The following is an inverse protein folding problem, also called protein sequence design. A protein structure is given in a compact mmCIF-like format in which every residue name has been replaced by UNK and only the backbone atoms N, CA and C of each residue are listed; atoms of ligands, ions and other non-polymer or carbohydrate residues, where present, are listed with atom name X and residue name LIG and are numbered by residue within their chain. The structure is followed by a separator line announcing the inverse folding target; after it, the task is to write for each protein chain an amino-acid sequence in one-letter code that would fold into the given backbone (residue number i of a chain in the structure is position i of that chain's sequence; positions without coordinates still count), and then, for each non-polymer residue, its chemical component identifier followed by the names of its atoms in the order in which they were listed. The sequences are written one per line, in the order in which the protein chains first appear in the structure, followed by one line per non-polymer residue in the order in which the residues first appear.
data_IF_031165231442
#
_entry.id   IF_031165231442
#
_cell.length_a   1.000
_cell.length_b   1.000
_cell.length_c   1.000
_cell.angle_alpha   90.00
_cell.angle_beta   90.00
_cell.angle_gamma   90.00
#
_symmetry.space_group_name_H-M   'P 1'
#
loop_
_entity.id
_entity.type
_entity.pdbx_description
1 polymer ?
#
# COMPACT_ATOMS: atom_id res chain seq x y z
N UNK A 1 5.16 -6.69 -2.04
CA UNK A 1 6.82 -6.40 -2.23
C UNK A 1 7.53 -6.69 -1.65
N UNK A 2 7.68 -6.64 -0.45
CA UNK A 2 8.56 -7.15 0.87
C UNK A 2 8.35 -8.95 0.87
N UNK A 3 7.63 -9.33 0.80
CA UNK A 3 7.42 -10.64 0.76
C UNK A 3 7.71 -11.13 -0.32
N UNK A 4 7.65 -10.31 -1.83
CA UNK A 4 8.11 -11.36 -2.87
C UNK A 4 9.81 -10.95 -2.48
N UNK A 5 10.39 -9.40 -2.18
CA UNK A 5 12.03 -9.53 -2.38
C UNK A 5 12.72 -10.92 -1.06
N UNK A 6 11.71 -11.05 0.15
CA UNK A 6 12.36 -11.99 0.77
C UNK A 6 12.28 -14.06 0.02
N UNK A 7 11.50 -13.94 -0.88
CA UNK A 7 11.34 -14.83 -1.75
C UNK A 7 12.12 -14.55 -2.99
N UNK A 8 13.41 -14.06 -2.90
CA UNK A 8 14.39 -13.81 -4.08
C UNK A 8 13.85 -13.18 -5.14
N UNK A 9 12.66 -12.26 -5.34
CA UNK A 9 12.22 -11.77 -6.63
C UNK A 9 12.93 -10.20 -6.58
N UNK A 10 13.14 -10.37 -7.65
CA UNK A 10 13.67 -8.22 -7.76
C UNK A 10 11.78 -7.76 -7.87
N UNK A 11 11.98 -6.66 -7.44
CA UNK A 11 10.79 -6.19 -7.90
C UNK A 11 10.73 -4.07 -7.42
N UNK A 12 10.28 -3.94 -8.02
CA UNK A 12 9.62 -2.60 -8.72
C UNK A 12 8.50 -1.87 -7.93
N UNK A 13 8.43 -0.33 -7.13
CA UNK A 13 7.31 -0.67 -7.09
C UNK A 13 7.08 1.35 -8.03
N UNK A 14 5.97 1.13 -8.51
CA UNK A 14 5.54 2.14 -9.02
C UNK A 14 4.36 2.88 -8.68
N UNK A 15 4.18 3.92 -8.56
CA UNK A 15 2.76 4.74 -8.17
C UNK A 15 2.45 5.40 -9.17
N UNK A 16 1.21 4.72 -10.13
CA UNK A 16 0.38 5.58 -11.24
C UNK A 16 -0.16 6.82 -11.04
N UNK A 17 -0.04 7.94 -11.75
CA UNK A 17 -0.89 9.30 -11.17
C UNK A 17 -0.91 9.92 -12.62
N UNK A 18 -2.37 9.84 -12.17
CA UNK A 18 -2.93 10.54 -13.23
C UNK A 18 -2.78 11.96 -12.80
N UNK A 19 -2.26 12.65 -13.98
CA UNK A 19 -1.77 14.09 -14.49
C UNK A 19 -2.18 14.90 -15.61
N UNK A 20 -3.06 13.88 -16.25
CA UNK A 20 -4.05 14.07 -17.81
C UNK A 20 -4.82 13.85 -17.80
N UNK A 21 -5.63 15.55 -18.55
CA UNK A 21 -6.65 15.24 -18.58
C UNK A 21 -7.82 15.67 -17.46
N UNK A 22 -9.42 15.91 -17.75
CA UNK A 22 -10.08 16.77 -17.64
C UNK A 22 -10.46 16.91 -15.73
N UNK A 23 -10.02 15.67 -14.63
CA UNK A 23 -10.00 15.53 -13.71
C UNK A 23 -9.01 16.84 -13.00
N UNK A 24 -7.82 16.93 -13.46
CA UNK A 24 -6.82 17.77 -13.34
C UNK A 24 -6.87 19.40 -14.02
N UNK A 25 -7.59 19.55 -14.69
CA UNK A 25 -8.32 20.87 -15.05
C UNK A 25 -9.40 21.49 -14.14
N UNK A 26 -10.11 20.41 -13.84
CA UNK A 26 -11.09 20.61 -12.54
C UNK A 26 -10.46 20.99 -11.73
N UNK A 27 -9.92 20.50 -10.71
CA UNK A 27 -9.20 20.61 -9.43
C UNK A 27 -8.28 22.60 -9.87
N UNK A 28 -7.58 22.43 -11.13
CA UNK A 28 -6.90 23.77 -11.32
C UNK A 28 -7.84 24.75 -11.23
N UNK A 29 -9.26 24.60 -12.39
CA UNK A 29 -9.87 25.80 -11.89
C UNK A 29 -10.90 26.04 -10.04
N UNK A 30 -10.92 24.95 -9.59
CA UNK A 30 -11.54 24.94 -8.62
C UNK A 30 -10.60 25.85 -7.82
N UNK A 31 -9.55 25.05 -8.05
CA UNK A 31 -8.17 26.07 -6.62
C UNK A 31 -8.09 27.67 -7.13
N UNK A 32 -8.18 27.98 -9.01
CA UNK A 32 -8.19 29.23 -9.30
C UNK A 32 -9.18 29.95 -9.29
N UNK A 33 -10.69 29.40 -8.96
CA UNK A 33 -11.85 30.32 -8.42
C UNK A 33 -11.36 30.49 -6.78
N UNK A 34 -11.10 29.78 -6.36
CA UNK A 34 -10.90 29.88 -4.23
C UNK A 34 -9.93 31.25 -4.32
N UNK A 35 -8.52 30.85 -4.78
CA UNK A 35 -7.30 32.18 -4.90
C UNK A 35 -8.09 32.90 -5.61
N UNK A 36 -8.72 33.47 -6.75
CA UNK A 36 -9.34 34.93 -6.87
C UNK A 36 -10.59 35.30 -6.36
N UNK A 37 -10.92 34.50 -5.46
CA UNK A 37 -11.73 35.01 -4.32
C UNK A 37 -11.19 35.23 -2.94
N UNK A 38 -10.14 34.57 -2.79
CA UNK A 38 -9.17 35.31 -1.69
C UNK A 38 -8.99 36.96 -2.05
N UNK A 39 -8.80 37.32 -2.90
CA UNK A 39 -8.31 38.38 -3.83
C UNK A 39 -9.53 38.89 -3.89
N UNK A 40 -10.62 38.97 -3.31
CA UNK A 40 -11.95 39.90 -3.68
C UNK A 40 -12.41 40.17 -5.63
N UNK A 41 -11.89 39.31 -5.99
CA UNK A 41 -11.69 38.65 -7.65
C UNK A 41 -12.82 37.58 -8.04
N UNK A 42 -13.98 37.39 -7.48
CA UNK A 42 -14.67 36.22 -7.24
C UNK A 42 -15.02 35.59 -8.75
N UNK A 43 -14.32 34.31 -8.60
CA UNK A 43 -14.89 33.90 -9.80
C UNK A 43 -15.47 32.57 -9.88
N UNK A 44 -16.63 32.03 -10.56
CA UNK A 44 -17.49 30.62 -10.14
C UNK A 44 -16.34 29.34 -10.75
N UNK A 45 -16.75 28.46 -9.28
CA UNK A 45 -15.99 27.52 -9.87
C UNK A 45 -16.56 26.68 -10.62
N UNK A 46 -16.00 25.33 -11.37
CA UNK A 46 -17.15 24.50 -11.91
C UNK A 46 -17.63 24.12 -11.20
N UNK A 47 -19.02 23.56 -11.87
CA UNK A 47 -20.31 22.90 -11.52
C UNK A 47 -19.94 21.30 -11.02
N UNK A 48 -18.86 21.00 -11.94
CA UNK A 48 -18.33 19.79 -11.50
C UNK A 48 -17.23 19.18 -10.67
N UNK A 49 -16.50 20.68 -10.77
CA UNK A 49 -15.27 21.13 -9.95
C UNK A 49 -15.13 20.12 -8.20
N UNK A 50 -14.23 20.48 -7.57
CA UNK A 50 -13.68 19.74 -6.53
C UNK A 50 -14.48 20.72 -5.29
N UNK A 51 -15.10 20.75 -4.44
CA UNK A 51 -15.69 20.89 -3.49
C UNK A 51 -15.19 20.51 -2.16
N UNK A 52 -13.91 21.09 -1.05
CA UNK A 52 -13.60 20.89 -0.07
C UNK A 52 -12.71 21.35 0.80
N UNK A 53 -12.53 21.86 1.80
CA UNK A 53 -11.80 22.75 2.93
C UNK A 53 -10.18 22.85 2.24
N UNK A 54 -9.85 21.43 1.43
CA UNK A 54 -8.55 21.45 1.13
C UNK A 54 -8.25 22.39 -0.47
N UNK A 55 -9.75 22.78 -0.96
CA UNK A 55 -9.66 23.96 -2.29
C UNK A 55 -8.90 24.70 -1.58
N UNK A 56 -9.60 25.57 -0.23
CA UNK A 56 -9.35 26.52 0.39
C UNK A 56 -7.98 26.52 0.53
N UNK A 57 -7.24 25.79 1.47
CA UNK A 57 -6.21 25.51 1.87
C UNK A 57 -5.38 25.47 0.54
N UNK A 58 -5.34 24.94 -0.11
CA UNK A 58 -4.54 24.75 -0.97
C UNK A 58 -4.67 26.36 -1.93
N UNK A 59 -5.69 27.41 -2.49
CA UNK A 59 -5.98 28.67 -2.85
C UNK A 59 -4.96 29.53 -1.84
N UNK A 60 -5.09 29.42 -0.25
CA UNK A 60 -4.21 29.91 0.82
C UNK A 60 -2.94 29.74 0.83
N UNK A 61 -2.39 28.40 0.60
CA UNK A 61 -0.81 28.25 0.31
C UNK A 61 -0.68 28.87 -0.72
N UNK A 62 -0.89 28.72 -1.73
CA UNK A 62 -0.68 29.12 -3.23
C UNK A 62 -0.87 30.77 -2.96
N UNK A 63 -1.67 31.65 -2.36
CA UNK A 63 -1.49 33.09 -1.78
C UNK A 63 0.00 32.98 -0.93
N UNK A 64 -0.16 32.45 -0.22
CA UNK A 64 1.43 32.77 0.92
C UNK A 64 2.19 32.34 -0.07
N UNK A 65 2.44 32.10 -1.48
CA UNK A 65 3.80 31.65 -1.50
C UNK A 65 3.99 32.80 -2.98
N UNK A 66 2.85 32.50 -3.90
CA UNK A 66 2.90 33.23 -5.19
C UNK A 66 2.04 34.99 -4.45
N UNK A 67 1.87 35.34 -4.04
CA UNK A 67 1.09 36.77 -3.12
C UNK A 67 0.52 36.33 -4.23
N UNK A 68 -0.31 37.82 -4.62
CA UNK A 68 -1.50 38.68 -5.86
C UNK A 68 -0.71 38.30 -7.45
N UNK A 69 0.38 37.78 -7.55
CA UNK A 69 1.13 37.89 -8.89
C UNK A 69 0.50 36.83 -10.22
N UNK A 70 -0.09 35.92 -9.82
CA UNK A 70 -0.87 35.11 -10.39
C UNK A 70 -2.60 35.96 -11.33
N UNK A 71 -2.85 36.80 -10.37
CA UNK A 71 -4.38 37.65 -10.87
C UNK A 71 -4.23 38.11 -11.79
N UNK A 72 -3.11 38.93 -12.48
CA UNK A 72 -2.75 39.90 -13.57
C UNK A 72 -2.25 39.05 -14.50
N UNK A 73 -1.90 37.47 -14.51
CA UNK A 73 -1.57 37.26 -15.30
C UNK A 73 -3.23 36.66 -16.69
N UNK A 74 -2.87 36.62 -18.06
CA UNK A 74 -3.94 36.19 -18.46
C UNK A 74 -4.70 35.11 -17.84
N UNK A 75 -6.06 34.73 -18.26
CA UNK A 75 -6.77 33.65 -17.77
C UNK A 75 -6.46 32.07 -17.93
N UNK A 76 -6.01 31.77 -19.18
CA UNK A 76 -5.14 31.00 -19.42
C UNK A 76 -3.89 30.33 -18.23
N UNK A 77 -2.94 31.50 -19.03
CA UNK A 77 -1.32 31.21 -18.31
C UNK A 77 -1.58 30.94 -17.11
N UNK A 78 -2.58 31.58 -16.13
CA UNK A 78 -3.06 31.45 -14.92
C UNK A 78 -3.51 30.51 -14.47
N UNK A 79 -4.29 30.21 -15.37
CA UNK A 79 -4.91 28.65 -15.00
C UNK A 79 -3.90 27.44 -14.89
N UNK A 80 -3.05 27.17 -16.37
CA UNK A 80 -2.24 26.55 -16.44
C UNK A 80 -0.95 26.23 -14.94
N UNK A 81 -0.80 27.48 -14.90
CA UNK A 81 -0.09 27.50 -13.40
C UNK A 81 -0.97 27.33 -12.16
N UNK A 82 -1.67 27.41 -11.84
CA UNK A 82 -2.32 26.94 -10.54
C UNK A 82 -2.85 25.10 -11.17
N UNK A 83 -2.78 25.29 -11.87
CA UNK A 83 -3.42 23.38 -12.35
C UNK A 83 -1.86 23.05 -11.88
N UNK A 84 -0.78 23.26 -12.77
CA UNK A 84 0.52 22.44 -12.27
C UNK A 84 1.06 22.34 -11.09
N UNK A 85 0.67 23.80 -9.75
CA UNK A 85 1.14 23.76 -8.88
C UNK A 85 0.41 23.46 -8.03
N UNK A 86 -1.28 23.17 -8.16
CA UNK A 86 -1.94 22.43 -7.66
C UNK A 86 -1.76 21.12 -7.45
N UNK A 87 -1.43 20.22 -8.74
CA UNK A 87 -1.24 19.44 -8.82
C UNK A 87 0.28 18.62 -8.16
N UNK A 88 1.52 19.74 -8.23
CA UNK A 88 2.71 19.22 -7.56
C UNK A 88 2.14 19.25 -6.09
N UNK A 89 1.54 19.79 -5.61
CA UNK A 89 1.54 20.28 -3.49
C UNK A 89 0.59 19.26 -3.72
N UNK A 90 -0.26 18.13 -4.43
CA UNK A 90 -1.11 17.63 -3.46
C UNK A 90 -0.38 16.28 -3.86
N UNK A 91 0.29 16.35 -5.36
CA UNK A 91 1.16 14.96 -4.98
C UNK A 91 2.43 15.11 -4.03
N UNK A 92 3.10 15.87 -3.59
CA UNK A 92 3.78 15.88 -2.24
C UNK A 92 3.17 15.74 -1.01
N UNK A 93 1.93 16.04 -0.83
CA UNK A 93 0.99 15.35 0.09
C UNK A 93 1.20 13.91 0.11
N UNK A 94 -0.05 13.41 -0.82
CA UNK A 94 0.48 12.10 -1.30
C UNK A 94 2.10 11.12 -0.65
N UNK A 95 2.61 11.45 -0.95
CA UNK A 95 3.92 11.01 -1.09
C UNK A 95 4.53 11.37 0.60
N UNK A 96 4.40 12.22 1.06
CA UNK A 96 4.14 12.45 2.28
C UNK A 96 3.35 11.63 3.19
N UNK A 97 1.92 11.16 3.25
CA UNK A 97 1.52 10.41 3.44
C UNK A 97 1.56 9.15 3.89
N UNK A 98 2.05 8.92 2.23
CA UNK A 98 2.82 7.37 2.37
C UNK A 98 4.00 7.00 2.92
N UNK A 99 4.95 7.94 2.61
CA UNK A 99 5.81 7.74 3.73
C UNK A 99 5.84 7.35 5.43
N UNK A 100 4.81 8.46 5.99
CA UNK A 100 4.54 8.07 7.07
C UNK A 100 3.69 7.02 7.08
N UNK A 101 3.32 5.75 6.13
CA UNK A 101 2.63 4.68 6.43
C UNK A 101 4.14 3.81 6.24
N UNK A 102 5.26 4.42 6.11
CA UNK A 102 6.54 3.28 5.53
C UNK A 102 5.80 2.50 4.15
N UNK A 103 5.14 2.75 3.26
CA UNK A 103 5.03 3.21 2.20
C UNK A 103 6.07 3.91 1.22
N UNK A 104 6.88 3.17 0.39
CA UNK A 104 7.51 3.88 -0.71
C UNK A 104 7.56 3.56 -1.73
N UNK A 105 7.71 3.97 -3.18
CA UNK A 105 7.65 3.91 -4.60
C UNK A 105 9.07 3.73 -4.74
N UNK A 106 9.20 3.11 -5.74
CA UNK A 106 10.65 3.03 -6.76
C UNK A 106 10.57 4.21 -7.95
N UNK A 107 9.37 4.44 -8.20
CA UNK A 107 8.83 5.05 -9.68
C UNK A 107 7.71 5.42 -8.99
N UNK A 108 7.62 7.03 -9.80
CA UNK A 108 6.04 7.49 -9.89
C UNK A 108 5.64 7.88 -11.23
N UNK A 109 5.27 7.27 -11.79
CA UNK A 109 4.94 7.19 -13.07
C UNK A 109 3.85 8.09 -13.85
N UNK A 110 4.15 9.27 -14.53
CA UNK A 110 3.42 10.10 -14.89
C UNK A 110 2.35 9.73 -16.19
N UNK A 111 0.97 9.44 -16.35
CA UNK A 111 0.30 9.29 -17.30
C UNK A 111 0.12 10.53 -18.55
N UNK A 112 0.90 11.52 -18.25
CA UNK A 112 1.22 12.76 -18.82
C UNK A 112 2.14 12.15 -20.31
N UNK A 113 3.44 11.23 -19.65
CA UNK A 113 4.53 11.12 -20.24
C UNK A 113 3.89 9.89 -21.66
N UNK A 114 3.37 9.28 -21.23
CA UNK A 114 2.12 8.07 -22.65
C UNK A 114 2.10 9.50 -23.88
N UNK A 115 1.30 10.49 -23.06
CA UNK A 115 0.36 11.51 -24.34
C UNK A 115 1.88 12.82 -24.98
N UNK A 116 2.73 12.66 -24.36
CA UNK A 116 3.76 13.75 -25.03
C UNK A 116 5.03 12.83 -25.73
N UNK A 117 4.74 11.20 -25.26
CA UNK A 117 6.50 10.96 -25.82
C UNK A 117 5.67 10.20 -27.21
N UNK A 118 4.24 10.23 -27.31
CA UNK A 118 3.55 9.51 -28.61
C UNK A 118 3.66 8.16 -28.10
N UNK A 119 3.57 7.51 -26.84
CA UNK A 119 3.85 6.03 -26.60
C UNK A 119 2.67 5.70 -27.05
N UNK A 120 1.57 5.83 -26.43
CA UNK A 120 0.04 5.71 -27.07
C UNK A 120 -0.11 5.24 -28.74
N UNK A 121 0.27 6.33 -29.19
CA UNK A 121 0.22 6.15 -30.70
C UNK A 121 1.21 5.09 -31.33
N UNK A 122 2.17 5.06 -30.64
CA UNK A 122 3.24 3.61 -30.78
C UNK A 122 2.44 2.21 -30.40
N UNK A 123 1.96 1.83 -29.47
CA UNK A 123 0.73 1.12 -28.72
C UNK A 123 -0.32 0.84 -29.84
N UNK A 124 -1.16 1.42 -30.59
CA UNK A 124 -1.93 1.00 -31.45
C UNK A 124 -1.01 0.94 -32.97
N UNK A 125 -0.57 1.64 -32.93
CA UNK A 125 0.71 0.41 -34.28
C UNK A 125 1.38 -0.60 -34.50
N UNK A 126 1.70 -0.83 -33.08
CA UNK A 126 1.97 -1.91 -32.83
C UNK A 126 0.68 -3.00 -32.66
N UNK A 127 -0.35 -2.75 -31.73
CA UNK A 127 -1.19 -3.57 -31.81
C UNK A 127 -2.24 -3.99 -33.20
N UNK A 128 -2.04 -2.60 -34.02
CA UNK A 128 -2.19 -3.20 -35.59
C UNK A 128 -1.69 -3.81 -36.44
N UNK A 129 -0.04 -3.73 -36.11
CA UNK A 129 0.70 -4.87 -36.93
C UNK A 129 0.26 -6.11 -36.64
N UNK A 130 -0.33 -6.43 -35.37
CA UNK A 130 -0.75 -7.75 -34.99
C UNK A 130 -2.29 -8.10 -35.09
N UNK A 131 -2.58 -7.14 -35.80
CA UNK A 131 -4.03 -7.36 -36.94
C UNK A 131 -5.20 -7.29 -35.70
N UNK A 132 -4.82 -6.52 -34.38
CA UNK A 132 -6.39 -6.63 -33.34
C UNK A 132 -6.75 -5.66 -32.89
N UNK A 133 -6.50 -4.77 -33.76
CA UNK A 133 -6.86 -3.30 -33.95
C UNK A 133 -7.94 -3.21 -35.14
N UNK A 134 -9.36 -2.15 -35.04
CA UNK A 134 -9.87 -2.54 -35.96
C UNK A 134 -10.63 -0.71 -36.12
N UNK A 135 -10.11 0.20 -37.39
CA UNK A 135 -10.91 1.44 -37.54
C UNK A 135 -12.41 1.19 -37.60
N UNK A 136 -13.11 2.62 -36.90
CA UNK A 136 -14.32 2.20 -36.93
C UNK A 136 -15.38 3.27 -36.94
N UNK A 137 -16.50 3.61 -37.56
CA UNK A 137 -16.65 5.26 -37.19
C UNK A 137 -15.48 6.41 -36.50
N UNK A 138 -14.55 6.08 -37.07
CA UNK A 138 -13.71 7.35 -37.29
C UNK A 138 -12.60 6.90 -35.95
N UNK A 139 -13.15 6.16 -35.16
CA UNK A 139 -12.36 6.05 -33.73
C UNK A 139 -11.76 4.41 -34.43
N UNK A 140 -10.59 4.28 -33.08
CA UNK A 140 -9.75 3.53 -33.41
C UNK A 140 -9.99 2.20 -32.46
N UNK A 141 -10.27 1.20 -32.36
CA UNK A 141 -11.27 0.08 -31.22
C UNK A 141 -9.87 -1.54 -31.33
N UNK A 142 -9.66 -1.62 -30.16
CA UNK A 142 -9.26 -2.61 -29.88
C UNK A 142 -9.95 -3.89 -29.84
N UNK A 143 -9.62 -5.13 -30.41
CA UNK A 143 -11.01 -6.04 -30.61
C UNK A 143 -10.76 -7.27 -29.46
N UNK A 144 -11.27 -6.45 -28.39
CA UNK A 144 -11.19 -7.22 -26.95
C UNK A 144 -11.77 -8.21 -27.07
N UNK A 145 -12.76 -8.06 -28.06
CA UNK A 145 -13.79 -9.44 -27.80
C UNK A 145 -12.95 -11.06 -28.39
N UNK A 146 -11.93 -10.60 -29.61
CA UNK A 146 -11.54 -11.86 -29.37
C UNK A 146 -10.22 -12.57 -28.54
N UNK A 147 -10.07 -12.17 -27.72
CA UNK A 147 -9.67 -12.03 -26.04
C UNK A 147 -10.53 -12.36 -25.09
N UNK A 148 -11.87 -12.33 -24.87
CA UNK A 148 -13.02 -13.30 -23.85
C UNK A 148 -13.31 -11.30 -23.12
N UNK A 149 -13.03 -10.38 -24.05
CA UNK A 149 -13.87 -10.00 -23.35
C UNK A 149 -15.73 -9.14 -23.52
N UNK A 150 -16.18 -8.49 -22.91
CA UNK A 150 -17.61 -8.51 -23.46
C UNK A 150 -17.56 -7.59 -24.79
N UNK A 151 -17.02 -7.06 -24.98
CA UNK A 151 -16.89 -5.97 -25.92
C UNK A 151 -15.84 -4.87 -26.40
N UNK A 152 -15.82 -4.98 -27.77
CA UNK A 152 -14.36 -4.16 -28.25
C UNK A 152 -14.25 -2.65 -27.61
N UNK A 153 -12.76 -2.80 -27.71
CA UNK A 153 -13.09 -1.63 -26.58
C UNK A 153 -12.00 -0.45 -27.46
N UNK A 154 -12.64 1.34 -27.63
CA UNK A 154 -11.98 2.26 -28.13
C UNK A 154 -10.82 2.51 -27.46
N UNK A 155 -9.25 2.40 -28.49
CA UNK A 155 -8.59 2.93 -28.18
C UNK A 155 -8.15 4.78 -27.97
N UNK A 156 -8.45 5.44 -29.71
CA UNK A 156 -8.75 6.38 -30.20
C UNK A 156 -10.45 6.99 -30.41
N UNK A 157 -10.81 7.65 -29.60
CA UNK A 157 -11.81 8.35 -30.61
C UNK A 157 -12.07 9.01 -31.50
N UNK A 158 -13.30 9.03 -31.58
CA UNK A 158 -13.67 10.11 -33.07
C UNK A 158 -12.98 11.37 -33.40
N UNK A 159 -12.50 11.83 -32.42
CA UNK A 159 -12.05 13.57 -32.21
C UNK A 159 -10.72 13.31 -32.28
N UNK A 160 -9.96 12.06 -32.24
CA UNK A 160 -8.88 12.07 -32.17
C UNK A 160 -7.86 11.64 -30.48
N UNK A 161 -8.75 12.16 -29.82
CA UNK A 161 -8.01 11.90 -28.41
C UNK A 161 -8.16 10.31 -27.97
N UNK A 162 -6.97 10.11 -27.18
CA UNK A 162 -6.80 8.95 -26.62
C UNK A 162 -8.00 8.54 -25.42
N UNK A 163 -8.24 6.97 -24.92
CA UNK A 163 -9.13 6.55 -24.09
C UNK A 163 -8.42 5.87 -22.82
N UNK A 164 -8.73 5.89 -21.38
CA UNK A 164 -8.48 5.49 -20.96
C UNK A 164 -8.19 3.80 -20.95
N UNK A 165 -8.63 3.43 -21.84
CA UNK A 165 -8.04 2.18 -22.53
C UNK A 165 -6.99 2.17 -23.13
N UNK A 166 -6.69 3.05 -23.94
CA UNK A 166 -5.51 3.33 -24.63
C UNK A 166 -3.95 3.89 -23.90
N UNK A 167 -4.56 4.97 -22.89
CA UNK A 167 -3.65 4.81 -21.95
C UNK A 167 -3.53 3.77 -21.38
N UNK A 168 -3.99 2.95 -20.36
CA UNK A 168 -3.98 1.39 -19.95
C UNK A 168 -3.18 1.01 -20.88
N UNK A 169 -3.05 0.46 -22.23
CA UNK A 169 -2.41 -0.39 -23.29
C UNK A 169 -1.11 -0.03 -23.23
N UNK A 170 -0.83 1.38 -23.44
CA UNK A 170 0.30 2.02 -23.44
C UNK A 170 1.11 1.64 -22.59
N UNK A 171 0.61 1.94 -21.01
CA UNK A 171 1.18 1.79 -20.05
C UNK A 171 1.89 0.17 -19.36
N UNK A 172 0.66 -0.88 -19.82
CA UNK A 172 1.35 -1.88 -19.99
C UNK A 172 2.86 -2.47 -20.63
N UNK A 173 2.41 -1.78 -21.86
CA UNK A 173 3.63 -2.12 -22.76
C UNK A 173 4.87 -1.48 -22.47
N UNK A 174 4.65 -0.18 -21.84
CA UNK A 174 5.95 0.55 -21.45
C UNK A 174 7.10 -0.63 -20.07
N UNK A 175 5.79 -1.17 -19.01
CA UNK A 175 5.93 -1.85 -18.36
C UNK A 175 6.62 -3.66 -18.68
N UNK A 176 6.50 -3.86 -19.85
CA UNK A 176 6.94 -4.83 -20.59
C UNK A 176 8.33 -4.78 -21.12
N UNK A 177 8.59 -3.76 -22.01
CA UNK A 177 9.40 -2.74 -22.54
C UNK A 177 10.66 -2.50 -21.01
N UNK A 178 10.37 -2.53 -20.44
CA UNK A 178 11.23 -2.61 -19.06
C UNK A 178 11.89 -3.75 -18.71
N UNK A 179 11.57 -4.67 -19.05
CA UNK A 179 11.75 -6.16 -19.14
C UNK A 179 11.04 -6.78 -17.65
N UNK A 180 10.21 -6.78 -17.04
CA UNK A 180 9.43 -7.41 -16.16
C UNK A 180 8.33 -8.12 -16.62
N UNK A 181 8.93 -9.84 -16.02
CA UNK A 181 8.22 -10.63 -16.48
C UNK A 181 7.03 -10.88 -15.79
N UNK A 182 6.52 -9.91 -14.70
CA UNK A 182 5.49 -10.00 -13.89
C UNK A 182 5.11 -8.80 -13.43
N UNK A 183 3.80 -8.38 -13.59
CA UNK A 183 2.90 -6.93 -13.75
C UNK A 183 1.67 -7.09 -12.67
N UNK A 184 2.24 -6.59 -11.46
CA UNK A 184 0.95 -6.60 -10.35
C UNK A 184 0.33 -5.10 -10.19
N UNK A 185 -0.68 -5.17 -10.77
CA UNK A 185 -1.84 -3.93 -10.54
C UNK A 185 -2.79 -4.06 -9.28
N UNK A 186 -2.55 -2.99 -8.51
CA UNK A 186 -3.23 -3.16 -7.04
C UNK A 186 -4.35 -1.81 -7.66
N UNK A 187 -5.65 -2.31 -7.50
CA UNK A 187 -6.37 -1.33 -7.59
C UNK A 187 -7.63 -1.56 -6.70
N UNK A 188 -8.67 -0.28 -6.42
CA UNK A 188 -9.86 0.01 -5.60
C UNK A 188 -11.30 -0.99 -6.02
N UNK A 189 -12.11 -0.88 -5.06
CA UNK A 189 -13.09 -1.62 -5.38
C UNK A 189 -13.78 -1.14 -6.39
N UNK A 190 -14.10 0.05 -7.01
CA UNK A 190 -14.19 0.91 -8.05
C UNK A 190 -14.13 0.28 -9.39
N UNK A 191 -12.92 -0.20 -9.57
CA UNK A 191 -12.33 -1.42 -10.81
C UNK A 191 -12.26 -2.30 -10.99
N UNK A 192 -13.83 -2.85 -9.91
CA UNK A 192 -14.49 -4.17 -9.91
C UNK A 192 -15.03 -4.73 -11.02
N UNK A 193 -14.80 -5.93 -11.58
CA UNK A 193 -15.68 -6.15 -13.03
C UNK A 193 -15.39 -5.87 -14.08
N UNK A 194 -15.24 -5.57 -14.51
CA UNK A 194 -14.70 -4.93 -16.10
C UNK A 194 -13.55 -4.79 -16.59
N UNK A 195 -13.20 -3.97 -15.78
CA UNK A 195 -11.76 -3.46 -15.98
C UNK A 195 -10.47 -4.99 -15.57
N UNK A 196 -10.38 -5.75 -15.14
CA UNK A 196 -9.41 -6.43 -15.05
C UNK A 196 -9.90 -7.36 -16.40
N UNK A 197 -10.75 -7.12 -16.60
CA UNK A 197 -11.30 -8.65 -17.89
C UNK A 197 -10.73 -7.71 -18.93
N UNK A 198 -10.87 -6.78 -19.50
CA UNK A 198 -10.43 -5.43 -20.30
C UNK A 198 -8.88 -5.52 -20.15
N UNK A 199 -8.47 -5.45 -19.01
CA UNK A 199 -7.11 -5.92 -19.15
C UNK A 199 -6.04 -6.82 -19.16
N UNK A 200 -6.96 -8.37 -18.93
CA UNK A 200 -6.65 -9.53 -20.05
C UNK A 200 -6.75 -9.53 -21.11
N UNK A 201 -7.69 -9.05 -21.85
CA UNK A 201 -7.97 -9.14 -23.09
C UNK A 201 -6.95 -7.94 -23.93
N UNK A 202 -6.37 -7.43 -23.37
CA UNK A 202 -5.03 -5.80 -23.52
C UNK A 202 -3.83 -7.21 -23.38
N UNK A 203 -3.78 -7.44 -22.22
CA UNK A 203 -2.20 -8.71 -21.93
C UNK A 203 -2.50 -9.79 -23.35
N UNK A 204 -3.11 -10.59 -23.52
CA UNK A 204 -3.62 -11.48 -24.71
C UNK A 204 -3.58 -11.01 -25.97
N UNK A 205 -3.86 -9.54 -26.24
CA UNK A 205 -3.62 -8.96 -27.58
C UNK A 205 -2.42 -7.98 -27.63
N UNK A 206 -1.06 -8.23 -27.04
CA UNK A 206 -0.07 -8.20 -27.01
C UNK A 206 0.63 -9.84 -26.84
N UNK A 207 0.15 -10.69 -27.01
CA UNK A 207 0.68 -11.92 -27.26
C UNK A 207 1.19 -12.61 -26.01
N UNK A 208 0.93 -12.08 -25.03
CA UNK A 208 1.54 -12.54 -23.65
C UNK A 208 0.61 -13.23 -23.11
N UNK A 209 1.30 -14.22 -21.93
CA UNK A 209 0.48 -15.11 -21.36
C UNK A 209 -0.23 -14.67 -20.05
N UNK A 210 -1.28 -15.03 -20.03
CA UNK A 210 -2.44 -14.40 -18.64
C UNK A 210 -1.79 -14.19 -17.33
N UNK A 211 -0.57 -14.96 -17.27
CA UNK A 211 0.32 -14.89 -15.76
C UNK A 211 0.79 -14.18 -15.78
N UNK A 212 1.28 -12.96 -16.72
CA UNK A 212 2.17 -11.94 -17.04
C UNK A 212 1.53 -10.63 -16.24
N UNK A 213 0.15 -10.64 -16.12
CA UNK A 213 -0.53 -9.50 -15.32
C UNK A 213 -1.48 -10.06 -14.46
N UNK A 214 -1.16 -9.55 -13.17
CA UNK A 214 -1.71 -10.07 -12.09
C UNK A 214 -3.06 -8.77 -11.02
N UNK A 215 -4.39 -9.12 -11.39
CA UNK A 215 -4.72 -7.78 -10.68
C UNK A 215 -5.29 -8.02 -9.86
N UNK A 216 -5.27 -7.37 -8.35
CA UNK A 216 -5.64 -7.49 -7.57
C UNK A 216 -6.52 -6.32 -6.63
N UNK A 217 -8.10 -6.33 -6.72
CA UNK A 217 -8.65 -5.02 -6.44
C UNK A 217 -8.75 -5.75 -4.80
N UNK A 218 -9.12 -4.55 -4.45
CA UNK A 218 -8.67 -3.93 -2.56
C UNK A 218 -10.26 -3.64 -2.27
N UNK A 219 -11.02 -4.38 -1.31
CA UNK A 219 -11.84 -3.45 -1.11
C UNK A 219 -11.99 -2.68 -0.15
N UNK A 220 -13.69 -1.39 0.20
CA UNK A 220 -13.85 -0.89 0.50
C UNK A 220 -13.18 -1.23 2.25
N UNK A 221 -12.76 0.51 2.75
CA UNK A 221 -12.60 0.51 4.46
C UNK A 221 -13.53 1.26 4.68
N UNK A 222 -14.07 1.16 5.76
CA UNK A 222 -15.64 1.58 6.87
C UNK A 222 -14.97 2.36 7.88
N UNK A 223 -14.75 3.20 8.33
CA UNK A 223 -13.93 3.87 9.27
C UNK A 223 -15.17 3.78 10.91
N UNK A 224 -15.04 3.35 12.04
CA UNK A 224 -15.78 3.51 12.42
C UNK A 224 -15.40 3.81 14.35
N UNK A 225 -16.12 4.27 14.87
CA UNK A 225 -15.71 5.16 16.47
C UNK A 225 -16.93 4.19 17.40
N UNK A 226 -16.77 2.93 18.09
CA UNK A 226 -17.81 2.06 19.07
C UNK A 226 -18.62 2.03 17.99
N UNK A 227 -18.46 1.38 16.83
CA UNK A 227 -19.29 0.66 15.98
C UNK A 227 -19.94 1.87 15.69
N UNK A 228 -20.28 2.91 15.36
CA UNK A 228 -20.87 4.02 14.91
C UNK A 228 -19.90 4.81 13.56
N UNK A 229 -20.74 4.65 12.60
CA UNK A 229 -19.69 5.67 11.73
C UNK A 229 -18.35 6.98 12.22
N UNK A 230 -17.26 6.72 12.24
CA UNK A 230 -16.82 7.41 12.35
C UNK A 230 -16.89 8.85 11.42
N UNK A 231 -17.81 10.38 12.47
CA UNK A 231 -17.25 11.62 11.47
C UNK A 231 -16.27 11.87 11.77
N UNK A 232 -14.64 12.22 11.22
CA UNK A 232 -13.37 12.30 11.59
C UNK A 232 -13.32 13.41 10.45
N UNK A 233 -13.49 14.58 10.68
CA UNK A 233 -12.44 15.80 10.37
C UNK A 233 -13.07 16.89 10.68
N UNK A 234 -12.27 17.88 11.51
CA UNK A 234 -11.90 18.64 11.90
C UNK A 234 -11.85 19.85 11.25
N UNK A 235 -11.35 19.44 9.55
CA UNK A 235 -10.97 20.49 8.62
C UNK A 235 -11.74 20.20 7.66
N UNK A 236 -12.30 19.21 7.13
CA UNK A 236 -12.63 19.11 5.50
C UNK A 236 -14.37 18.20 5.67
N UNK A 237 -15.28 18.80 6.73
CA UNK A 237 -16.22 18.00 6.86
C UNK A 237 -16.51 17.03 7.16
N UNK A 238 -17.41 15.71 6.64
CA UNK A 238 -17.74 14.17 6.91
C UNK A 238 -16.78 13.24 6.43
N UNK A 239 -15.39 13.62 5.98
CA UNK A 239 -13.97 12.74 5.24
C UNK A 239 -13.14 12.36 6.42
N UNK A 240 -12.78 11.33 6.66
CA UNK A 240 -11.54 10.89 7.71
C UNK A 240 -10.71 10.47 6.71
N UNK A 241 -9.50 11.62 6.70
CA UNK A 241 -7.93 11.47 5.79
C UNK A 241 -7.16 10.35 6.48
N UNK A 242 -6.28 9.58 6.06
CA UNK A 242 -5.37 8.56 6.22
C UNK A 242 -4.21 9.05 7.46
N UNK A 243 -4.28 10.45 7.11
CA UNK A 243 -2.89 11.85 7.98
C UNK A 243 -4.40 11.54 9.33
N UNK A 244 -5.13 12.05 9.40
CA UNK A 244 -6.10 12.04 10.49
C UNK A 244 -5.71 10.59 11.59
N UNK A 245 -5.89 9.78 10.89
CA UNK A 245 -6.22 8.16 11.25
C UNK A 245 -4.90 8.17 11.80
N UNK A 246 -3.69 8.35 11.08
CA UNK A 246 -2.37 7.94 11.76
C UNK A 246 -2.02 9.03 12.72
N UNK A 247 -2.10 10.20 12.65
CA UNK A 247 -1.83 10.66 13.74
C UNK A 247 -3.13 10.69 15.09
N UNK A 248 -4.23 9.80 15.00
CA UNK A 248 -4.82 9.17 16.30
C UNK A 248 -4.29 7.74 16.82
N UNK A 249 -4.02 6.71 15.75
CA UNK A 249 -3.95 5.50 15.98
C UNK A 249 -2.33 4.99 15.80
N UNK A 250 -1.12 5.88 15.20
CA UNK A 250 -0.42 5.84 14.64
C UNK A 250 -0.08 4.57 13.59
N UNK A 251 1.18 4.62 13.16
CA UNK A 251 2.13 3.77 11.90
C UNK A 251 1.36 2.16 12.39
N UNK A 252 2.52 2.07 13.24
CA UNK A 252 2.14 0.36 13.75
C UNK A 252 0.82 -0.16 13.60
N UNK A 253 -0.19 0.54 14.55
CA UNK A 253 -1.81 -0.31 14.86
C UNK A 253 -2.48 0.50 13.30
N UNK A 254 -2.38 1.01 12.38
CA UNK A 254 -2.79 1.24 11.40
C UNK A 254 -2.70 0.25 10.46
N UNK A 255 -1.06 -0.08 10.02
CA UNK A 255 -0.71 -1.14 9.39
C UNK A 255 -1.19 -2.67 9.78
N UNK A 256 -0.83 -2.68 10.83
CA UNK A 256 -0.88 -3.79 11.30
C UNK A 256 -2.72 -4.13 11.27
N UNK A 257 -3.25 -3.61 11.53
CA UNK A 257 -5.01 -3.46 11.54
C UNK A 257 -5.53 -3.88 10.17
N UNK A 258 -5.12 -2.76 9.33
CA UNK A 258 -4.97 -3.33 7.83
C UNK A 258 -4.39 -4.61 7.47
N UNK A 259 -3.56 -4.42 7.75
CA UNK A 259 -3.01 -6.09 6.92
C UNK A 259 -3.36 -7.45 8.00
N UNK A 260 -4.55 -7.22 8.87
CA UNK A 260 -5.22 -8.73 9.56
C UNK A 260 -6.23 -8.91 8.44
N UNK A 261 -6.66 -8.47 7.24
CA UNK A 261 -7.42 -8.65 6.57
C UNK A 261 -6.88 -9.14 5.08
N UNK A 262 -7.82 -10.03 4.56
CA UNK A 262 -7.21 -10.15 3.23
C UNK A 262 -7.29 -9.08 2.34
N UNK A 263 -6.99 -8.90 1.07
CA UNK A 263 -6.96 -7.55 -0.06
C UNK A 263 -8.59 -7.22 -0.45
N UNK A 264 -9.08 -8.58 -0.23
CA UNK A 264 -10.76 -8.67 -0.80
C UNK A 264 -11.71 -8.57 0.29
N UNK A 265 -11.13 -8.53 1.37
CA UNK A 265 -12.39 -8.48 2.38
C UNK A 265 -12.59 -7.00 2.95
N UNK A 266 -14.20 -6.25 2.87
CA UNK A 266 -14.39 -5.22 3.41
C UNK A 266 -13.75 -5.32 4.77
N UNK A 267 -13.39 -4.21 5.11
CA UNK A 267 -12.49 -3.71 6.48
C UNK A 267 -13.49 -2.80 7.09
N UNK A 268 -13.83 -2.61 8.63
CA UNK A 268 -14.46 -2.08 9.16
C UNK A 268 -13.52 -1.51 10.04
N UNK A 269 -12.87 -0.93 10.41
CA UNK A 269 -11.46 0.40 11.11
C UNK A 269 -12.11 0.92 12.44
N UNK A 270 -12.00 0.11 13.67
CA UNK A 270 -12.39 0.61 14.82
C UNK A 270 -11.55 1.56 15.62
N UNK A 271 -11.08 2.28 15.28
CA UNK A 271 -10.57 3.39 15.77
C UNK A 271 -10.61 3.34 17.45
N UNK A 272 -11.41 3.00 18.13
CA UNK A 272 -11.40 2.60 19.76
C UNK A 272 -10.45 1.44 19.98
N UNK A 273 -10.46 0.56 18.83
CA UNK A 273 -10.85 -0.95 19.46
C UNK A 273 -8.83 -0.88 18.96
N UNK A 274 -8.64 -0.17 18.14
CA UNK A 274 -7.11 0.12 17.73
C UNK A 274 -6.04 0.97 18.68
N UNK A 275 -6.96 1.57 19.29
CA UNK A 275 -5.95 2.60 20.37
C UNK A 275 -5.80 1.80 21.40
N UNK A 276 -6.50 0.72 21.90
CA UNK A 276 -6.40 0.36 23.33
C UNK A 276 -5.20 -0.48 23.84
N UNK A 277 -4.69 -0.22 24.37
CA UNK A 277 -3.03 -0.76 25.09
C UNK A 277 -3.58 -1.72 25.81
N UNK A 278 -4.44 -3.01 25.45
CA UNK A 278 -4.47 -3.84 25.99
C UNK A 278 -4.33 -5.56 24.91
N UNK A 279 -4.07 -6.31 26.08
CA UNK A 279 -3.81 -7.76 25.20
C UNK A 279 -4.89 -8.38 23.95
N UNK A 280 -5.81 -7.04 24.16
CA UNK A 280 -7.04 -7.72 23.45
C UNK A 280 -6.88 -6.54 21.74
N UNK A 281 -6.07 -5.89 21.57
CA UNK A 281 -5.14 -5.73 20.38
C UNK A 281 -4.24 -6.14 19.96
N UNK A 282 -4.71 -6.71 19.21
CA UNK A 282 -3.75 -7.65 18.22
C UNK A 282 -2.34 -6.91 17.99
N UNK A 283 -1.50 -5.94 17.73
CA UNK A 283 -0.57 -5.37 17.77
C UNK A 283 0.21 -4.87 18.81
N UNK A 284 -0.44 -4.75 19.56
CA UNK A 284 -0.16 -4.06 20.57
C UNK A 284 0.23 -5.72 21.71
N UNK A 285 -0.78 -6.99 21.51
CA UNK A 285 -0.12 -8.52 22.18
C UNK A 285 1.27 -8.59 21.64
N UNK A 286 1.42 -8.32 19.98
CA UNK A 286 2.23 -8.92 19.75
C UNK A 286 3.72 -8.38 20.09
N UNK A 287 3.73 -6.76 19.91
CA UNK A 287 4.92 -5.72 20.79
C UNK A 287 5.13 -6.51 21.56
N UNK A 288 3.81 -6.53 22.97
CA UNK A 288 4.32 -6.60 24.49
C UNK A 288 5.54 -8.25 24.35
N UNK A 289 4.23 -8.69 23.57
CA UNK A 289 5.88 -10.17 23.58
C UNK A 289 6.80 -10.02 23.33
N UNK A 290 7.31 -9.56 22.28
CA UNK A 290 8.59 -8.78 21.88
C UNK A 290 9.02 -8.28 22.35
N UNK A 291 8.95 -7.31 23.40
CA UNK A 291 8.95 -6.54 24.10
C UNK A 291 9.66 -7.52 25.64
N UNK A 292 8.61 -8.55 25.75
CA UNK A 292 8.79 -9.13 27.13
C UNK A 292 10.00 -10.28 26.39
N UNK A 293 10.15 -11.08 25.80
CA UNK A 293 11.61 -11.25 25.54
C UNK A 293 12.22 -10.12 25.83
N UNK A 294 12.40 -9.22 24.87
CA UNK A 294 13.52 -8.96 24.88
C UNK A 294 13.87 -8.16 26.64
N UNK A 295 13.02 -7.81 27.60
CA UNK A 295 13.43 -7.81 28.79
C UNK A 295 13.90 -9.35 29.53
N UNK A 296 13.85 -10.16 28.66
CA UNK A 296 13.97 -11.58 29.48
C UNK A 296 15.61 -11.71 29.03
N UNK A 297 16.12 -11.70 28.05
CA UNK A 297 17.34 -11.56 27.66
C UNK A 297 18.29 -10.44 28.55
N UNK A 298 17.28 -9.11 28.42
CA UNK A 298 18.19 -8.21 28.83
C UNK A 298 18.13 -8.76 30.71
N UNK A 299 17.54 -9.08 31.34
CA UNK A 299 17.75 -9.23 32.85
C UNK A 299 18.69 -10.77 32.70
N UNK A 300 18.74 -11.92 31.90
CA UNK A 300 19.74 -12.51 31.63
C UNK A 300 21.26 -11.82 32.08
N UNK A 301 21.61 -10.66 31.04
CA UNK A 301 22.42 -10.50 30.76
C UNK A 301 22.87 -9.50 32.41
N UNK A 302 22.21 -8.64 32.66
CA UNK A 302 22.33 -7.97 33.86
C UNK A 302 22.32 -8.66 35.19
N UNK A 303 21.94 -9.97 35.09
CA UNK A 303 21.74 -10.81 36.48
C UNK A 303 23.59 -11.49 35.94
N UNK A 304 24.09 -11.09 35.40
CA UNK A 304 25.62 -12.32 34.74
C UNK A 304 25.48 -13.54 34.02
N UNK A 305 24.07 -13.71 33.88
CA UNK A 305 24.47 -14.96 32.77
C UNK A 305 24.61 -15.05 31.18
N UNK A 306 25.58 -16.04 31.46
CA UNK A 306 26.21 -16.17 29.84
C UNK A 306 25.73 -17.26 29.31
N UNK A 307 25.14 -17.91 28.22
CA UNK A 307 24.41 -18.90 27.82
C UNK A 307 26.23 -19.61 26.88
N UNK A 308 26.30 -20.93 27.51
CA UNK A 308 26.61 -21.68 26.69
C UNK A 308 26.98 -21.08 24.79
N UNK A 309 27.91 -21.26 24.28
CA UNK A 309 28.05 -21.11 22.21
C UNK A 309 26.62 -21.82 21.68
N UNK A 310 26.20 -21.56 20.71
CA UNK A 310 25.06 -22.32 19.85
C UNK A 310 25.45 -23.64 19.53
N UNK A 311 26.88 -23.60 19.08
CA UNK A 311 27.60 -25.34 18.88
C UNK A 311 27.81 -25.86 20.31
N UNK A 312 27.82 -25.28 21.12
CA UNK A 312 28.31 -26.03 22.62
C UNK A 312 26.72 -26.32 23.39
N UNK A 313 26.04 -26.12 23.02
CA UNK A 313 24.66 -25.76 23.85
C UNK A 313 23.72 -27.44 23.34
N UNK A 314 23.45 -27.53 23.93
CA UNK A 314 22.26 -29.38 23.77
C UNK A 314 21.10 -29.06 24.21
N UNK A 315 20.44 -28.76 22.60
CA UNK A 315 19.12 -28.17 22.31
C UNK A 315 18.29 -29.55 22.39
N UNK A 316 18.83 -30.86 22.55
CA UNK A 316 17.80 -31.99 23.07
C UNK A 316 17.31 -32.08 24.65
N UNK A 317 17.42 -30.86 24.88
CA UNK A 317 17.26 -30.91 26.52
C UNK A 317 16.12 -29.97 26.73
N UNK A 318 15.47 -29.22 25.29
CA UNK A 318 14.21 -28.86 24.86
C UNK A 318 12.94 -29.49 24.83
N UNK A 319 12.51 -30.25 25.89
CA UNK A 319 11.81 -31.63 26.12
C UNK A 319 10.55 -31.50 26.29
N UNK A 320 9.97 -30.42 27.12
CA UNK A 320 9.02 -30.02 27.50
C UNK A 320 7.61 -29.93 26.52
N UNK A 321 6.65 -29.91 26.76
CA UNK A 321 5.26 -30.20 25.98
C UNK A 321 5.13 -28.32 25.02
N UNK A 322 5.48 -27.20 25.66
CA UNK A 322 5.25 -26.03 25.50
C UNK A 322 7.00 -25.28 24.16
N UNK A 323 8.23 -25.81 25.06
CA UNK A 323 9.07 -25.58 24.20
C UNK A 323 8.94 -26.50 22.84
N UNK A 324 8.61 -27.75 22.61
CA UNK A 324 8.49 -28.29 21.44
C UNK A 324 7.09 -27.53 20.77
N UNK A 325 6.52 -26.82 21.28
CA UNK A 325 5.20 -26.02 20.65
C UNK A 325 5.64 -24.87 19.86
N UNK A 326 7.06 -24.27 20.73
CA UNK A 326 7.53 -22.80 20.06
C UNK A 326 8.13 -23.20 19.05
N UNK A 327 9.09 -24.29 19.32
CA UNK A 327 10.17 -24.59 18.12
C UNK A 327 9.18 -24.95 16.90
N UNK A 328 8.23 -25.78 16.78
CA UNK A 328 7.64 -25.89 15.40
C UNK A 328 7.06 -24.66 14.63
N UNK A 329 6.40 -23.93 15.41
CA UNK A 329 6.13 -22.21 15.35
C UNK A 329 7.34 -21.46 14.54
N UNK A 330 8.72 -21.46 15.34
CA UNK A 330 9.95 -21.35 14.70
C UNK A 330 10.19 -21.73 13.31
N UNK A 331 9.68 -23.21 12.94
CA UNK A 331 10.33 -23.65 11.69
C UNK A 331 9.20 -23.11 11.03
N UNK A 332 8.16 -23.05 11.03
CA UNK A 332 7.27 -22.89 10.03
C UNK A 332 7.39 -21.29 9.37
N UNK A 333 8.21 -20.39 9.93
CA UNK A 333 8.54 -19.36 9.73
C UNK A 333 8.61 -19.06 8.03
N UNK A 334 9.56 -19.90 7.56
CA UNK A 334 9.84 -19.64 6.41
C UNK A 334 9.02 -20.06 5.39
N UNK A 335 7.75 -21.26 5.20
CA UNK A 335 6.83 -22.07 4.88
C UNK A 335 6.04 -20.21 4.73
N UNK A 336 5.94 -19.77 5.97
CA UNK A 336 4.56 -18.66 5.76
C UNK A 336 5.09 -17.86 5.44
N UNK A 337 6.05 -17.23 5.39
CA UNK A 337 6.63 -15.99 4.08
C UNK A 337 6.91 -16.95 3.00
N UNK A 338 6.92 -17.71 2.15
CA UNK A 338 6.82 -18.26 1.23
C UNK A 338 5.47 -18.30 0.29
N UNK A 339 4.76 -19.01 1.34
CA UNK A 339 2.94 -18.69 0.79
C UNK A 339 2.72 -17.54 0.90
N UNK A 340 2.65 -16.89 2.14
CA UNK A 340 2.23 -15.39 1.83
C UNK A 340 2.67 -14.31 0.61
N UNK A 341 3.88 -14.96 0.26
CA UNK A 341 4.23 -14.50 -1.44
C UNK A 341 3.52 -14.82 -2.04
N UNK A 342 3.67 -16.04 -2.29
CA UNK A 342 2.91 -16.70 -3.75
C UNK A 342 1.80 -16.44 -3.25
N UNK A 343 0.27 -16.40 -2.21
CA UNK A 343 -0.56 -16.30 -2.42
C UNK A 343 -1.16 -15.02 -2.22
N UNK A 344 -0.36 -13.59 -1.95
CA UNK A 344 -0.50 -12.28 -2.10
C UNK A 344 -0.96 -11.89 -0.94
N UNK A 345 -1.05 -12.51 0.04
CA UNK A 345 -1.65 -13.04 1.41
C UNK A 345 -0.74 -12.33 2.59
N UNK A 346 -0.69 -11.07 2.85
CA UNK A 346 0.01 -10.46 3.67
C UNK A 346 -0.51 -10.94 5.26
N UNK A 347 -1.49 -10.59 5.37
CA UNK A 347 -2.45 -11.34 6.48
C UNK A 347 -2.09 -12.56 6.88
N UNK A 348 -1.86 -13.59 6.58
CA UNK A 348 -0.78 -14.59 6.99
C UNK A 348 0.10 -14.32 8.25
N UNK A 349 1.12 -13.47 7.78
CA UNK A 349 2.12 -12.87 8.38
C UNK A 349 1.38 -12.49 9.89
N UNK A 350 0.50 -11.62 9.83
CA UNK A 350 -0.08 -10.67 11.23
C UNK A 350 -0.51 -12.24 11.90
N UNK A 351 -1.34 -13.52 11.35
CA UNK A 351 -1.76 -14.39 11.93
C UNK A 351 -0.40 -15.32 12.79
N UNK A 352 0.41 -15.33 11.82
CA UNK A 352 1.94 -15.90 12.30
C UNK A 352 2.22 -15.37 13.82
N UNK A 353 2.29 -14.04 13.42
CA UNK A 353 3.12 -13.20 14.71
C UNK A 353 2.16 -13.14 15.98
N UNK A 354 0.84 -13.27 15.66
CA UNK A 354 -0.22 -13.01 16.60
C UNK A 354 0.23 -14.85 17.63
N UNK A 355 0.32 -16.32 16.46
CA UNK A 355 0.47 -17.30 17.13
C UNK A 355 1.68 -17.48 17.21
N UNK A 356 2.30 -16.58 17.12
CA UNK A 356 3.98 -17.21 17.74
C UNK A 356 3.93 -16.42 18.95
N UNK A 357 3.30 -15.17 19.20
CA UNK A 357 3.15 -14.55 20.71
C UNK A 357 2.77 -15.74 21.60
N UNK A 358 1.71 -15.90 20.94
CA UNK A 358 0.95 -16.81 21.90
C UNK A 358 1.92 -18.39 22.68
N UNK A 359 2.20 -18.76 21.63
CA UNK A 359 3.14 -20.02 21.89
C UNK A 359 4.33 -19.46 22.89
N UNK A 360 4.97 -18.38 22.86
CA UNK A 360 5.94 -17.97 23.42
C UNK A 360 5.30 -17.91 24.79
N UNK A 361 4.11 -16.64 24.99
CA UNK A 361 3.50 -16.58 26.27
C UNK A 361 3.22 -17.87 26.93
N UNK A 362 2.76 -18.70 26.73
CA UNK A 362 2.19 -20.67 26.81
C UNK A 362 3.89 -20.93 27.74
N UNK A 363 4.97 -20.86 26.84
CA UNK A 363 6.43 -21.25 27.11
C UNK A 363 6.76 -20.61 27.97
N UNK A 364 6.73 -19.25 28.17
CA UNK A 364 7.10 -18.19 29.67
C UNK A 364 6.61 -18.58 30.95
N UNK A 365 5.43 -18.94 30.61
CA UNK A 365 4.58 -19.13 31.71
C UNK A 365 5.02 -20.48 32.26
N UNK A 366 5.36 -21.69 31.67
CA UNK A 366 5.46 -23.03 32.56
C UNK A 366 7.02 -23.54 32.28
N UNK A 367 7.82 -22.67 31.75
CA UNK A 367 9.01 -22.76 31.32
C UNK A 367 9.97 -21.91 31.55
N UNK A 368 11.07 -21.73 33.07
CA UNK A 368 11.71 -20.79 33.89
C UNK A 368 13.04 -20.90 32.66
N UNK A 369 13.03 -19.33 32.21
CA UNK A 369 14.21 -19.35 31.07
C UNK A 369 15.52 -19.69 31.61
N UNK A 370 16.08 -18.81 33.05
CA UNK A 370 17.04 -19.01 33.84
C UNK A 370 16.87 -19.43 35.29
N UNK A 371 17.11 -20.87 35.32
CA UNK A 371 16.96 -21.61 36.38
C UNK A 371 18.71 -22.10 36.85
N UNK A 372 18.60 -23.20 37.75
CA UNK A 372 19.79 -23.37 38.51
C UNK A 372 20.72 -24.20 37.80
N UNK A 373 19.69 -24.87 36.54
CA UNK A 373 20.91 -25.77 35.37
C UNK A 373 21.14 -24.58 34.32
N UNK A 374 21.89 -24.33 34.26
CA UNK A 374 22.78 -23.91 33.39
C UNK A 374 23.01 -24.20 31.77
N UNK A 375 23.10 -25.56 31.51
CA UNK A 375 23.03 -26.74 30.14
C UNK A 375 21.64 -25.86 29.89
N UNK A 376 20.46 -25.99 30.12
CA UNK A 376 18.84 -26.32 30.63
C UNK A 376 19.22 -24.42 30.00
N UNK A 377 19.49 -23.65 30.91
CA UNK A 377 18.99 -22.81 31.03
C UNK A 377 19.95 -21.76 29.02
N UNK A 378 21.05 -22.46 29.15
CA UNK A 378 21.54 -21.76 27.57
C UNK A 378 20.52 -22.63 26.72
N UNK A 379 20.02 -23.76 26.59
CA UNK A 379 18.97 -24.12 25.51
C UNK A 379 17.70 -23.63 25.47
N UNK A 380 17.46 -23.06 26.66
CA UNK A 380 15.87 -22.13 26.66
C UNK A 380 16.52 -20.60 26.56
N UNK A 381 17.15 -19.62 26.43
CA UNK A 381 17.94 -18.84 26.14
C UNK A 381 18.15 -18.81 24.34
N UNK A 382 18.46 -19.44 24.46
CA UNK A 382 19.06 -19.58 22.30
C UNK A 382 17.18 -19.92 21.98
N UNK A 383 16.35 -20.49 22.38
CA UNK A 383 14.93 -20.93 22.08
C UNK A 383 14.07 -19.47 21.84
N UNK A 384 14.52 -18.63 22.79
CA UNK A 384 13.68 -17.11 23.56
C UNK A 384 14.73 -15.95 22.26
N UNK A 385 16.16 -16.29 22.13
CA UNK A 385 16.57 -15.47 21.19
C UNK A 385 16.87 -15.73 19.75
N UNK A 386 16.09 -17.08 19.29
CA UNK A 386 15.59 -17.26 18.11
C UNK A 386 13.88 -16.85 18.07
N UNK A 387 13.11 -16.66 18.94
CA UNK A 387 11.46 -16.07 19.10
C UNK A 387 11.86 -14.52 18.64
N UNK A 388 12.93 -13.96 19.40
CA UNK A 388 12.72 -12.39 19.48
C UNK A 388 13.62 -12.32 17.84
N UNK A 389 14.15 -12.89 17.40
CA UNK A 389 14.45 -12.95 16.05
C UNK A 389 13.57 -13.12 14.87
N UNK A 390 13.15 -14.12 15.06
CA UNK A 390 11.57 -14.51 14.00
C UNK A 390 10.40 -13.64 14.12
N UNK A 391 10.00 -13.04 15.65
CA UNK A 391 9.30 -11.86 15.56
C UNK A 391 9.62 -10.92 14.99
N UNK A 392 10.67 -9.97 14.95
CA UNK A 392 11.28 -9.24 14.69
C UNK A 392 11.51 -9.32 13.00
N UNK A 393 11.55 -9.95 12.41
CA UNK A 393 11.83 -10.40 11.37
C UNK A 393 10.33 -10.76 10.74
N UNK A 394 9.33 -11.15 11.39
CA UNK A 394 7.98 -10.90 10.75
C UNK A 394 7.44 -9.68 10.78
N UNK A 395 7.53 -9.10 11.60
CA UNK A 395 7.06 -7.79 11.72
C UNK A 395 7.84 -6.77 10.90
N UNK A 396 9.18 -6.64 10.61
CA UNK A 396 10.37 -5.64 9.45
C UNK A 396 9.23 -6.43 8.23
N UNK A 397 8.95 -7.56 8.09
CA UNK A 397 8.06 -7.93 6.66
C UNK A 397 6.93 -7.27 6.52
N UNK A 398 6.34 -7.01 7.67
CA UNK A 398 5.18 -6.12 7.30
C UNK A 398 4.70 -4.35 7.55
N UNK A 399 6.81 -4.43 7.78
CA UNK A 399 6.87 -2.52 8.54
C UNK A 399 6.26 -2.15 9.35
N UNK A 400 6.13 -2.86 10.52
CA UNK A 400 5.28 -2.76 11.83
C UNK A 400 7.04 -2.91 12.61
N UNK A 401 6.74 -1.91 13.94
CA UNK A 401 8.04 -1.85 14.81
C UNK A 401 7.94 -3.29 15.85
N UNK A 402 9.17 -3.16 16.30
CA UNK A 402 9.05 -4.46 17.04
C UNK A 402 10.12 -4.06 18.10
N UNK A 403 8.81 -2.99 19.48
CA UNK A 403 10.06 -1.97 20.72
C UNK A 403 10.12 -3.26 21.41
N UNK A 404 11.06 -2.73 21.90
CA UNK A 404 11.95 -3.77 23.40
C UNK A 404 11.74 -3.36 24.61
N UNK A 405 10.87 -2.17 24.57
CA UNK A 405 10.35 -1.92 26.12
C UNK A 405 8.64 -0.94 25.45
N UNK A 406 7.71 -1.48 26.64
CA UNK A 406 6.15 -0.86 26.35
C UNK A 406 5.76 -0.67 27.53
#
# INVERSE_FOLDING_TARGET
ANLLIATGHKVEREYYFNDAGSQIEQLGASVEAAYLGLLGRPAEAPADGYKGAYVADLATELRAEQGDALADLDPEARRARITDWSFRRMLAGIRQTLSRLGVEFDVWFSERTLHETGAIAETVDDLRERGVVEDRDGAVWLRTTLFGDAKDQPLIRSNGAPTSCGADAAYYRDKRRRGFDRLLFLWGADHHGYVPRRMRAVVRAFGDPDDTAEFLIGQLVSVVRAGQPAKMSRRAGDIATVDDLLDEVGKDAFRYTMLRFSLDAPIEFDVEAVTRQSLDNPVYYVQYAFARISSVLRQGTETGFTALGVDETDLGLLDHPMEAALLRRLAAFEEQVVMAAVQRAPHRLTRYAEELAAAFHRFYAECRVLGDDHALSSARWWLVEATRQVLANTLALIRVDAPERM
#
